data_IF_775302732467
#
_entry.id   IF_775302732467
#
_cell.length_a   1.000
_cell.length_b   1.000
_cell.length_c   1.000
_cell.angle_alpha   90.00
_cell.angle_beta   90.00
_cell.angle_gamma   90.00
#
_symmetry.space_group_name_H-M   'P 1'
#
loop_
_entity.id
_entity.type
_entity.pdbx_description
1 polymer ?
#
# COMPACT_ATOMS: atom_id res chain seq x y z
N UNK A 1 17.48 1.14 3.36
CA UNK A 1 16.63 1.04 1.61
C UNK A 1 15.95 1.99 1.63
N UNK A 2 15.64 2.09 0.24
CA UNK A 2 14.59 3.31 -0.16
C UNK A 2 13.47 2.74 -0.22
N UNK A 3 12.47 3.52 0.64
CA UNK A 3 10.88 3.08 0.83
C UNK A 3 10.51 2.86 -1.00
N UNK A 4 9.85 2.05 -0.98
CA UNK A 4 9.00 2.16 -2.64
C UNK A 4 7.78 2.67 -2.14
N UNK A 5 6.87 3.08 -3.34
CA UNK A 5 6.16 3.96 -3.43
C UNK A 5 4.62 2.85 -3.48
N UNK A 6 3.55 3.18 -2.74
CA UNK A 6 2.27 2.16 -3.14
C UNK A 6 1.80 2.26 -4.35
N UNK A 7 1.81 3.05 -5.11
CA UNK A 7 1.53 2.96 -6.56
C UNK A 7 2.56 2.29 -7.22
N UNK A 8 3.61 2.03 -6.76
CA UNK A 8 4.10 0.79 -7.50
C UNK A 8 4.59 -0.58 -7.24
N UNK A 9 3.58 -0.89 -6.05
CA UNK A 9 3.69 -2.23 -5.46
C UNK A 9 1.67 -2.34 -5.79
N UNK A 10 0.91 -1.52 -6.44
CA UNK A 10 -0.40 -1.60 -6.58
C UNK A 10 -0.75 -3.21 -7.32
N UNK A 11 0.20 -3.76 -7.72
CA UNK A 11 -0.63 -5.11 -8.57
C UNK A 11 0.55 -5.71 -7.57
N UNK A 12 0.23 -7.43 -7.88
CA UNK A 12 1.06 -8.49 -6.73
C UNK A 12 2.63 -8.90 -7.50
N UNK A 13 3.43 -8.87 -6.59
CA UNK A 13 4.93 -9.15 -6.99
C UNK A 13 5.17 -10.43 -7.60
N UNK A 14 5.59 -10.24 -8.48
CA UNK A 14 6.41 -11.81 -8.70
C UNK A 14 7.30 -12.17 -8.02
N UNK A 15 7.26 -13.78 -7.63
CA UNK A 15 7.70 -14.18 -6.45
C UNK A 15 8.94 -15.22 -6.58
N UNK A 16 10.01 -15.17 -6.92
CA UNK A 16 10.80 -15.83 -7.38
C UNK A 16 12.60 -15.61 -6.54
N UNK A 17 13.38 -16.89 -6.48
CA UNK A 17 14.56 -16.71 -5.28
C UNK A 17 15.60 -17.88 -6.41
N UNK A 18 16.56 -17.54 -6.22
CA UNK A 18 17.69 -18.77 -6.34
C UNK A 18 17.92 -19.75 -5.40
N UNK A 19 17.25 -21.26 -5.96
CA UNK A 19 17.00 -22.24 -5.41
C UNK A 19 15.38 -22.60 -4.82
N UNK A 20 14.26 -21.57 -5.59
CA UNK A 20 13.42 -22.21 -5.63
C UNK A 20 12.76 -23.67 -7.07
N UNK A 21 12.94 -24.49 -6.04
CA UNK A 21 13.20 -25.69 -6.81
C UNK A 21 11.24 -26.08 -7.29
N UNK A 22 10.70 -26.82 -8.22
CA UNK A 22 9.22 -26.65 -8.67
C UNK A 22 8.62 -27.88 -7.89
N UNK A 23 9.44 -28.71 -7.54
CA UNK A 23 8.26 -29.59 -6.97
C UNK A 23 8.25 -30.20 -5.49
N UNK A 24 9.03 -28.52 -4.95
CA UNK A 24 8.76 -27.95 -3.66
C UNK A 24 6.83 -27.83 -3.30
N UNK A 25 6.19 -27.56 -1.98
CA UNK A 25 5.22 -27.00 -1.51
C UNK A 25 5.63 -26.24 -0.93
N UNK A 26 5.14 -24.37 -1.19
CA UNK A 26 4.87 -23.85 -0.40
C UNK A 26 3.91 -22.60 -0.39
N UNK A 27 3.90 -22.59 1.07
CA UNK A 27 3.02 -21.49 1.76
C UNK A 27 3.58 -19.96 2.04
N UNK A 28 2.98 -19.21 0.97
CA UNK A 28 3.61 -17.55 1.10
C UNK A 28 2.38 -16.31 1.59
N UNK A 29 2.72 -15.92 2.49
CA UNK A 29 2.26 -15.02 2.81
C UNK A 29 2.83 -13.44 3.07
N UNK A 30 2.35 -12.45 2.05
CA UNK A 30 2.22 -10.84 2.66
C UNK A 30 1.86 -10.11 3.67
N UNK A 31 2.33 -9.68 5.00
CA UNK A 31 1.79 -9.07 5.88
C UNK A 31 2.13 -7.89 5.99
N UNK A 32 1.14 -7.09 6.24
CA UNK A 32 1.59 -5.58 6.31
C UNK A 32 2.12 -5.33 8.00
N UNK A 33 3.02 -5.20 8.80
CA UNK A 33 3.51 -4.91 9.71
C UNK A 33 3.07 -3.68 10.57
N UNK A 34 2.76 -2.83 9.48
CA UNK A 34 2.28 -1.53 10.15
C UNK A 34 0.87 -1.49 9.68
N UNK A 35 0.23 -1.95 9.57
CA UNK A 35 -1.38 -1.98 10.05
C UNK A 35 -1.63 -3.50 10.39
N UNK A 36 -1.13 -4.44 10.16
CA UNK A 36 -1.28 -5.59 11.04
C UNK A 36 -1.93 -6.45 10.53
N UNK A 37 -2.03 -6.14 8.93
CA UNK A 37 -3.34 -6.84 7.55
C UNK A 37 -2.27 -8.01 7.13
N UNK A 38 -3.13 -9.04 6.75
CA UNK A 38 -2.83 -9.89 5.88
C UNK A 38 -2.83 -9.59 5.04
N UNK A 39 -2.11 -9.36 3.58
CA UNK A 39 -1.93 -8.56 2.06
C UNK A 39 -2.05 -9.79 0.82
N UNK A 40 -1.79 -10.73 1.39
CA UNK A 40 -1.75 -11.67 0.22
C UNK A 40 -1.19 -13.11 0.99
N UNK A 41 -2.04 -14.40 0.34
CA UNK A 41 -1.74 -15.68 0.74
C UNK A 41 -1.55 -16.50 -0.45
N UNK A 42 -1.05 -17.46 -0.53
CA UNK A 42 -0.75 -18.62 -1.99
C UNK A 42 -0.03 -19.92 -0.76
N UNK A 43 -0.97 -21.00 -1.51
CA UNK A 43 -0.60 -21.95 -1.06
C UNK A 43 -0.08 -23.48 -1.98
N UNK A 44 0.29 -23.94 -1.86
CA UNK A 44 1.04 -24.81 -2.95
C UNK A 44 1.95 -24.57 -4.24
N UNK A 45 2.39 -22.87 -3.53
CA UNK A 45 3.49 -22.58 -4.79
C UNK A 45 4.64 -23.33 -4.54
N UNK A 46 5.66 -23.17 -5.96
CA UNK A 46 5.36 -22.62 -7.18
C UNK A 46 4.38 -23.81 -8.05
N UNK A 47 4.42 -25.39 -7.82
CA UNK A 47 3.83 -26.25 -8.44
C UNK A 47 2.11 -26.06 -8.98
N UNK A 48 1.12 -25.83 -8.38
CA UNK A 48 -0.15 -25.57 -8.10
C UNK A 48 -1.01 -24.34 -7.00
N UNK A 49 -0.09 -23.38 -7.12
CA UNK A 49 -0.70 -22.50 -6.20
C UNK A 49 -2.19 -21.60 -6.08
N UNK A 50 -2.32 -21.80 -5.24
CA UNK A 50 -3.92 -21.79 -4.59
C UNK A 50 -3.89 -20.76 -3.90
N UNK A 51 -4.49 -19.54 -4.71
CA UNK A 51 -4.68 -18.29 -3.70
C UNK A 51 -6.01 -17.79 -2.79
N UNK A 52 -5.75 -18.40 -1.30
CA UNK A 52 -6.99 -18.04 -0.10
C UNK A 52 -7.05 -17.13 0.02
N UNK A 53 -5.53 -15.74 0.00
CA UNK A 53 -6.33 -14.12 -0.03
C UNK A 53 -5.49 -14.05 -0.98
N UNK A 54 -6.45 -12.91 -1.68
CA UNK A 54 -6.07 -12.32 -2.92
C UNK A 54 -4.86 -10.81 -2.65
N UNK A 55 -3.97 -10.46 -3.32
CA UNK A 55 -3.39 -9.74 -3.07
C UNK A 55 -4.09 -8.47 -2.73
N UNK A 56 -3.72 -7.35 -1.72
CA UNK A 56 -4.31 -6.52 -1.46
C UNK A 56 -2.97 -5.39 -0.85
N UNK A 57 -3.11 -4.14 -1.51
CA UNK A 57 -1.78 -3.13 -1.86
C UNK A 57 -2.01 -2.65 0.07
N UNK A 58 -0.89 -2.21 0.36
CA UNK A 58 -0.34 -1.19 1.30
C UNK A 58 -0.89 -0.43 1.34
N UNK A 59 -1.87 0.31 1.73
CA UNK A 59 -2.06 1.85 1.37
C UNK A 59 -1.26 2.71 2.15
N UNK A 60 -0.25 2.93 2.52
CA UNK A 60 0.44 3.40 3.43
C UNK A 60 0.27 4.74 3.41
N UNK A 61 -0.18 5.73 3.86
CA UNK A 61 -0.62 7.06 3.90
C UNK A 61 0.16 7.70 4.92
N UNK A 62 0.84 7.64 6.41
CA UNK A 62 1.24 8.07 6.48
C UNK A 62 2.61 8.41 6.13
N UNK A 63 3.52 9.33 7.29
CA UNK A 63 4.60 9.99 6.60
C UNK A 63 5.92 9.18 6.96
N UNK A 64 5.88 8.23 7.99
CA UNK A 64 6.49 7.24 8.23
C UNK A 64 6.24 5.71 7.37
N UNK A 65 7.45 5.40 6.93
CA UNK A 65 7.68 4.02 6.50
C UNK A 65 6.99 3.09 7.09
N UNK A 66 6.39 2.08 6.47
CA UNK A 66 5.90 0.34 7.27
C UNK A 66 6.60 -0.29 6.62
N UNK A 67 6.86 -1.60 6.69
CA UNK A 67 7.22 -3.03 6.71
C UNK A 67 6.20 -3.69 6.00
N UNK A 68 6.19 -3.94 4.66
CA UNK A 68 5.61 -5.97 4.11
C UNK A 68 6.12 -6.85 4.16
N UNK A 69 6.18 -7.49 5.36
CA UNK A 69 6.93 -8.85 5.15
C UNK A 69 6.27 -10.18 4.15
N UNK A 70 7.44 -10.46 3.69
CA UNK A 70 6.31 -11.78 2.72
C UNK A 70 7.71 -12.85 3.47
N UNK A 71 6.86 -14.02 3.78
CA UNK A 71 7.33 -15.24 4.47
C UNK A 71 6.78 -16.24 3.88
N UNK A 72 7.79 -17.24 3.80
CA UNK A 72 7.89 -18.42 2.97
C UNK A 72 7.55 -19.43 3.82
N UNK A 73 6.68 -20.26 3.79
CA UNK A 73 7.20 -21.68 4.63
C UNK A 73 6.81 -22.71 4.10
N UNK A 74 7.40 -24.02 4.20
CA UNK A 74 7.59 -25.09 3.89
C UNK A 74 5.84 -25.69 4.24
N UNK A 75 5.33 -26.18 3.05
CA UNK A 75 3.84 -27.16 3.10
C UNK A 75 3.89 -28.12 2.64
N UNK A 76 5.25 -28.76 2.46
CA UNK A 76 5.17 -30.25 1.59
C UNK A 76 4.67 -31.81 2.54
N UNK A 77 3.61 -32.48 2.58
CA UNK A 77 3.35 -33.22 2.94
C UNK A 77 2.28 -32.91 4.76
N UNK A 78 1.89 -31.55 4.45
CA UNK A 78 0.91 -30.42 5.68
C UNK A 78 -0.03 -30.48 4.91
N UNK A 79 -1.26 -30.51 5.81
CA UNK A 79 -2.05 -29.89 5.40
C UNK A 79 -2.45 -28.49 4.88
N UNK A 80 -2.99 -28.33 4.14
CA UNK A 80 -3.14 -26.90 3.57
C UNK A 80 -3.85 -26.08 4.96
N UNK A 81 -2.99 -25.03 5.19
CA UNK A 81 -3.29 -23.94 6.46
C UNK A 81 -4.85 -23.26 5.93
N UNK A 82 -5.20 -23.16 7.38
CA UNK A 82 -6.51 -22.49 7.54
C UNK A 82 -6.99 -20.94 8.10
N UNK A 83 -7.33 -20.87 7.72
CA UNK A 83 -7.29 -19.18 8.02
C UNK A 83 -8.82 -19.05 8.83
N UNK A 84 -8.90 -18.43 10.18
CA UNK A 84 -10.02 -18.22 11.05
C UNK A 84 -11.00 -17.90 10.24
N UNK A 85 -12.36 -18.88 10.94
CA UNK A 85 -13.49 -18.57 10.35
C UNK A 85 -14.45 -17.31 10.29
N UNK A 86 -13.81 -16.57 11.20
CA UNK A 86 -14.30 -14.95 11.27
C UNK A 86 -12.92 -14.33 10.69
N UNK A 87 -12.07 -14.72 9.76
CA UNK A 87 -11.40 -13.76 8.90
C UNK A 87 -11.82 -12.32 7.97
N UNK A 88 -11.32 -11.34 8.56
CA UNK A 88 -11.67 -10.52 7.44
C UNK A 88 -10.03 -9.96 6.93
N UNK A 89 -10.41 -9.50 5.83
CA UNK A 89 -9.08 -8.77 5.41
C UNK A 89 -8.67 -7.39 5.48
N UNK A 90 -9.78 -6.53 6.45
CA UNK A 90 -9.68 -5.39 7.25
C UNK A 90 -9.77 -5.80 8.71
N UNK A 91 -9.72 -7.07 8.96
CA UNK A 91 -8.94 -7.12 10.77
C UNK A 91 -7.78 -7.12 10.88
N UNK A 92 -7.08 -7.20 12.08
CA UNK A 92 -5.85 -7.46 12.42
C UNK A 92 -5.58 -8.94 12.35
N UNK A 93 -4.38 -9.30 11.76
CA UNK A 93 -4.30 -10.80 11.48
C UNK A 93 -3.08 -10.86 12.30
N UNK A 94 -3.39 -12.10 13.27
CA UNK A 94 -1.95 -12.37 14.28
C UNK A 94 -1.54 -13.65 13.70
N UNK A 95 0.08 -13.42 13.08
CA UNK A 95 1.03 -13.98 12.75
C UNK A 95 0.84 -15.24 13.70
N UNK A 96 1.35 -14.80 14.99
CA UNK A 96 2.00 -16.17 15.75
C UNK A 96 0.56 -16.96 16.06
N UNK A 97 -0.55 -16.71 16.37
CA UNK A 97 -1.65 -17.81 16.60
C UNK A 97 -1.72 -18.02 15.34
N UNK A 98 -1.64 -17.81 13.89
CA UNK A 98 -1.48 -18.66 12.83
C UNK A 98 -0.89 -19.10 12.37
N UNK A 99 0.40 -19.10 12.99
CA UNK A 99 1.49 -20.23 12.81
C UNK A 99 1.58 -21.36 13.51
N UNK A 100 0.68 -21.17 14.80
CA UNK A 100 0.47 -22.26 16.12
C UNK A 100 -0.68 -23.30 15.39
N UNK A 101 -1.56 -22.74 15.22
CA UNK A 101 -2.83 -22.90 14.93
C UNK A 101 -2.42 -23.97 13.58
N UNK A 102 -1.75 -23.67 12.50
CA UNK A 102 -1.47 -24.25 11.65
C UNK A 102 0.09 -25.03 11.03
N UNK A 103 1.12 -25.19 12.68
CA UNK A 103 2.04 -25.94 12.98
C UNK A 103 2.94 -25.64 11.95
N UNK A 104 2.99 -24.35 12.08
CA UNK A 104 4.08 -23.53 10.89
C UNK A 104 5.25 -23.32 11.32
N UNK A 105 5.42 -23.08 12.90
CA UNK A 105 6.55 -22.22 13.31
C UNK A 105 7.76 -22.49 13.34
N UNK A 106 8.45 -23.79 12.79
CA UNK A 106 9.80 -24.60 12.30
C UNK A 106 10.13 -24.23 10.83
N UNK A 107 8.94 -24.04 10.37
CA UNK A 107 8.93 -24.49 8.79
C UNK A 107 9.33 -23.18 7.84
N UNK A 108 9.65 -21.59 8.39
CA UNK A 108 9.88 -20.82 8.07
C UNK A 108 11.21 -21.08 7.14
N UNK A 109 11.56 -20.98 5.76
CA UNK A 109 11.86 -20.86 4.96
C UNK A 109 12.91 -19.98 3.81
N UNK A 110 11.95 -18.53 3.94
CA UNK A 110 11.91 -17.08 3.50
C UNK A 110 11.74 -16.23 4.14
N UNK A 111 12.34 -15.25 4.00
CA UNK A 111 11.92 -14.09 4.58
C UNK A 111 12.27 -12.60 3.95
N UNK A 112 11.33 -12.20 3.57
CA UNK A 112 11.76 -10.69 2.73
C UNK A 112 10.98 -9.54 3.27
N UNK A 113 11.89 -8.46 3.30
CA UNK A 113 10.87 -6.77 4.08
C UNK A 113 10.99 -6.12 2.71
N UNK A 114 10.06 -5.58 2.32
CA UNK A 114 9.58 -4.42 1.24
C UNK A 114 9.02 -3.33 2.22
N UNK A 115 9.69 -2.49 2.51
CA UNK A 115 9.54 -1.14 3.13
C UNK A 115 9.06 -0.12 1.89
N UNK A 116 8.03 0.07 2.24
CA UNK A 116 6.24 0.75 1.97
C UNK A 116 6.51 2.31 2.28
N UNK A 117 6.71 3.37 1.56
CA UNK A 117 6.52 4.79 2.05
C UNK A 117 5.19 5.31 1.52
N UNK A 118 5.23 6.65 1.42
CA UNK A 118 3.75 6.95 1.48
C UNK A 118 4.01 8.20 0.00
N UNK A 119 2.82 7.98 -1.10
CA UNK A 119 2.50 8.59 -2.38
C UNK A 119 1.41 9.16 -2.30
N UNK A 120 1.20 10.02 -3.64
CA UNK A 120 -0.32 10.71 -4.11
C UNK A 120 -1.76 10.13 -3.75
N UNK A 121 -1.22 8.33 -4.34
CA UNK A 121 -2.28 7.65 -4.50
C UNK A 121 -3.02 6.85 -3.42
N UNK A 122 -1.72 6.42 -2.54
CA UNK A 122 -2.38 5.73 -1.15
C UNK A 122 -2.90 6.76 -0.40
N UNK A 123 -2.49 8.33 -0.61
CA UNK A 123 -3.81 9.30 0.11
C UNK A 123 -4.54 9.40 -0.07
N UNK A 124 -4.99 9.19 -1.69
CA UNK A 124 -5.92 9.94 -1.98
C UNK A 124 -6.71 8.55 -1.78
N UNK A 125 -6.69 6.85 -2.23
CA UNK A 125 -6.92 6.03 -1.90
C UNK A 125 -7.90 6.19 -0.46
N UNK A 126 -7.18 6.61 0.77
CA UNK A 126 -8.02 6.51 2.48
C UNK A 126 -9.11 7.76 2.33
N UNK A 127 -8.66 8.76 1.55
CA UNK A 127 -9.78 9.92 1.27
C UNK A 127 -11.15 9.15 0.54
N UNK A 128 -10.95 8.47 -0.48
CA UNK A 128 -12.01 7.79 -1.16
C UNK A 128 -12.65 6.94 -0.24
N UNK A 129 -12.14 6.23 0.95
CA UNK A 129 -12.69 5.32 1.63
C UNK A 129 -13.27 5.51 2.96
N UNK A 130 -13.34 7.60 3.17
CA UNK A 130 -13.88 8.02 4.16
C UNK A 130 -13.12 7.84 5.63
N UNK A 131 -11.74 7.88 5.03
CA UNK A 131 -10.67 7.93 6.72
C UNK A 131 -10.51 8.80 7.00
N UNK A 132 -9.30 9.10 7.42
CA UNK A 132 -8.37 10.25 8.09
C UNK A 132 -7.81 10.86 6.66
N UNK A 133 -8.12 12.08 6.78
CA UNK A 133 -7.89 13.28 5.35
C UNK A 133 -6.47 13.76 5.78
N UNK A 134 -5.43 13.00 5.36
CA UNK A 134 -4.36 13.24 5.22
C UNK A 134 -3.59 14.10 3.72
N UNK A 135 -4.83 14.91 2.89
CA UNK A 135 -4.17 16.14 2.21
C UNK A 135 -3.24 16.98 2.17
N UNK A 136 -2.99 17.27 3.44
CA UNK A 136 -2.03 17.98 3.38
C UNK A 136 -0.79 17.12 3.45
N UNK A 137 -0.64 16.43 3.70
CA UNK A 137 0.59 15.63 3.02
C UNK A 137 0.97 15.62 1.45
N UNK A 138 -0.15 16.00 0.05
CA UNK A 138 0.17 16.12 -0.77
C UNK A 138 0.25 17.18 -1.09
N UNK A 139 -0.46 18.37 -0.51
CA UNK A 139 0.33 19.67 -0.18
C UNK A 139 1.74 19.76 -0.38
N UNK A 140 2.27 19.30 0.88
CA UNK A 140 3.21 19.17 1.59
C UNK A 140 4.72 18.81 0.04
N UNK A 141 3.87 17.79 -0.07
CA UNK A 141 4.38 17.19 -1.46
C UNK A 141 5.15 17.71 -2.81
N UNK A 142 3.54 18.20 -2.98
CA UNK A 142 3.59 19.63 -4.33
C UNK A 142 4.45 20.58 -4.23
N UNK A 143 4.56 21.14 -2.96
CA UNK A 143 5.11 22.59 -2.23
C UNK A 143 6.43 21.96 -2.59
N UNK A 144 6.79 21.06 -2.06
CA UNK A 144 8.24 20.28 -2.03
C UNK A 144 8.97 20.71 -3.15
N UNK A 145 8.00 20.65 -4.37
CA UNK A 145 9.42 21.14 -5.90
C UNK A 145 8.81 22.50 -6.21
N UNK A 146 7.89 23.55 -5.72
CA UNK A 146 8.24 24.75 -5.67
C UNK A 146 8.39 25.45 -4.21
N UNK A 147 9.74 25.42 -3.93
CA UNK A 147 10.32 25.99 -3.07
C UNK A 147 10.08 27.26 -3.39
N UNK A 148 8.92 28.20 -2.74
CA UNK A 148 8.74 29.64 -2.54
C UNK A 148 9.13 29.58 -0.81
N UNK A 149 9.87 30.46 -0.25
CA UNK A 149 9.98 30.58 1.01
C UNK A 149 8.34 31.09 1.61
N UNK A 150 7.40 31.47 0.68
CA UNK A 150 5.88 31.93 1.35
C UNK A 150 5.17 30.22 1.92
N UNK A 151 5.74 29.14 1.25
CA UNK A 151 5.18 27.66 1.87
C UNK A 151 5.83 27.31 2.95
N UNK A 152 7.19 27.55 2.96
CA UNK A 152 7.44 26.92 4.17
C UNK A 152 7.41 27.71 5.69
N UNK A 153 6.13 28.82 5.45
CA UNK A 153 6.22 29.48 7.03
C UNK A 153 4.64 29.19 7.00
N UNK A 154 3.91 28.36 6.06
CA UNK A 154 3.01 27.67 6.91
C UNK A 154 2.68 26.92 7.70
N UNK A 155 1.96 26.97 8.49
CA UNK A 155 1.68 25.83 9.57
C UNK A 155 1.32 24.32 9.11
N UNK A 156 1.61 23.50 7.80
CA UNK A 156 1.32 22.59 7.38
C UNK A 156 1.27 21.81 8.16
N UNK A 157 2.21 21.21 9.66
CA UNK A 157 1.96 20.23 10.24
C UNK A 157 0.78 20.49 11.25
N UNK A 158 0.12 21.46 11.13
CA UNK A 158 -1.54 21.65 11.66
C UNK A 158 -2.79 21.72 10.65
N UNK A 159 -2.20 21.22 9.82
CA UNK A 159 -3.68 21.03 8.60
C UNK A 159 -4.10 19.22 8.94
N UNK A 160 -5.40 19.50 9.46
CA UNK A 160 -5.85 18.12 9.48
C UNK A 160 -7.04 18.20 8.90
N UNK A 161 -7.40 19.29 7.54
CA UNK A 161 -8.94 19.29 6.79
C UNK A 161 -8.19 20.26 5.81
N UNK A 162 -8.63 20.60 4.48
CA UNK A 162 -8.88 21.63 3.85
C UNK A 162 -10.17 21.82 3.24
N UNK A 163 -10.34 23.11 2.39
CA UNK A 163 -11.34 24.15 1.91
C UNK A 163 -11.10 23.90 0.44
N UNK A 164 -12.21 23.51 -0.42
CA UNK A 164 -12.43 23.56 -1.68
C UNK A 164 -12.78 24.80 -2.12
N UNK A 165 -11.98 26.27 -2.19
CA UNK A 165 -13.06 27.74 -2.81
C UNK A 165 -13.06 27.25 -4.71
N UNK A 166 -13.99 27.76 -4.70
CA UNK A 166 -14.47 27.82 -6.17
C UNK A 166 -15.08 28.91 -6.60
N UNK A 167 -14.18 29.76 -7.54
CA UNK A 167 -14.15 30.72 -7.93
C UNK A 167 -15.05 30.86 -9.15
N UNK A 168 -16.14 31.90 -9.13
CA UNK A 168 -16.69 31.87 -11.24
C UNK A 168 -15.72 33.64 -11.30
N UNK A 169 -14.98 32.83 -12.59
CA UNK A 169 -14.24 33.92 -13.14
C UNK A 169 -15.38 34.57 -14.22
N UNK A 170 -14.90 35.72 -14.23
CA UNK A 170 -15.99 36.24 -15.14
C UNK A 170 -15.49 36.44 -16.71
N UNK A 171 -16.57 35.55 -17.62
CA UNK A 171 -16.08 35.56 -18.74
C UNK A 171 -15.20 36.79 -19.62
N UNK A 172 -13.86 36.62 -19.98
CA UNK A 172 -12.96 37.17 -20.23
C UNK A 172 -13.11 37.38 -21.67
N UNK A 173 -13.11 38.28 -22.18
CA UNK A 173 -13.39 38.40 -23.91
C UNK A 173 -11.80 39.52 -24.05
N UNK A 174 -10.45 38.92 -24.04
CA UNK A 174 -9.62 39.65 -25.01
C UNK A 174 -9.08 39.70 -26.50
N UNK A 175 -9.04 41.09 -26.71
CA UNK A 175 -8.35 40.94 -28.05
C UNK A 175 -7.06 40.91 -28.06
N UNK A 176 -6.26 39.93 -28.47
CA UNK A 176 -4.92 39.88 -28.44
C UNK A 176 -4.49 39.62 -29.91
N UNK A 177 -3.77 40.83 -30.88
CA UNK A 177 -3.26 41.22 -32.14
C UNK A 177 -4.43 40.10 -33.42
N UNK A 178 -5.81 41.15 -32.93
CA UNK A 178 -6.76 40.94 -34.07
C UNK A 178 -7.62 39.72 -33.89
N UNK A 179 -7.26 38.91 -32.92
CA UNK A 179 -8.13 37.41 -33.01
C UNK A 179 -8.76 38.32 -31.21
N UNK A 180 -10.18 37.87 -31.29
CA UNK A 180 -10.60 37.75 -30.06
C UNK A 180 -10.93 36.25 -29.15
N UNK A 181 -10.21 36.36 -27.97
CA UNK A 181 -10.27 35.25 -27.66
C UNK A 181 -11.13 34.92 -26.16
N UNK A 182 -12.32 34.28 -26.16
CA UNK A 182 -13.22 34.17 -25.25
C UNK A 182 -12.91 32.83 -24.41
N UNK A 183 -12.94 33.56 -23.11
CA UNK A 183 -12.70 32.26 -22.33
C UNK A 183 -13.95 31.95 -21.68
N UNK A 184 -14.67 30.80 -21.65
CA UNK A 184 -15.85 30.40 -20.51
C UNK A 184 -15.32 29.65 -19.65
#
# INVERSE_FOLDING_TARGET
MKPVQPFLIRKKPEISWKGLQYDQSLTILIVDAGFGTLNYMVTDFPRKPKVLVDYRLSDNYHSAPNALVVLAFKSEGKPAPVLPSDFSADSLFDLSKFMLDNDLSDDLVGLSVIIVGSDAFAIERQRVKGSVDYCHSLLKKKLHHKVDEFYSRLPLHHLNSWMSITYQQPAISANVCCRKLSLR
#
